data_IF_284793718901
#
_entry.id   IF_284793718901
#
_cell.length_a   1.000
_cell.length_b   1.000
_cell.length_c   1.000
_cell.angle_alpha   90.00
_cell.angle_beta   90.00
_cell.angle_gamma   90.00
#
_symmetry.space_group_name_H-M   'P 1'
#
loop_
_entity.id
_entity.type
_entity.pdbx_description
1 polymer ?
#
# COMPACT_ATOMS: atom_id res chain seq x y z
N UNK A 1 16.74 26.62 66.21
CA UNK A 1 16.07 25.06 65.69
C UNK A 1 16.81 24.07 64.97
N UNK A 2 17.40 23.22 65.04
CA UNK A 2 17.73 21.64 64.97
C UNK A 2 17.05 20.67 64.30
N UNK A 3 17.06 20.87 62.86
CA UNK A 3 16.54 19.60 62.06
C UNK A 3 17.00 18.41 62.01
N UNK A 4 16.38 17.67 62.48
CA UNK A 4 16.87 15.88 63.07
C UNK A 4 16.89 15.39 61.10
N UNK A 5 18.01 15.01 60.57
CA UNK A 5 18.27 14.75 59.85
C UNK A 5 17.13 13.00 59.79
N UNK A 6 16.45 12.70 59.48
CA UNK A 6 15.81 11.20 59.17
C UNK A 6 16.38 10.48 58.45
N UNK A 7 17.63 9.71 58.11
CA UNK A 7 18.42 9.28 57.36
C UNK A 7 17.01 8.07 56.71
N UNK A 8 17.19 7.84 55.45
CA UNK A 8 16.49 6.72 54.26
C UNK A 8 16.99 5.06 55.64
N UNK A 9 16.05 4.53 55.24
CA UNK A 9 15.99 3.07 55.53
C UNK A 9 16.51 2.15 54.51
N UNK A 10 17.16 1.00 54.72
CA UNK A 10 17.58 0.29 54.04
C UNK A 10 16.30 -0.27 52.76
N UNK A 11 15.06 -0.39 53.32
CA UNK A 11 14.23 -1.21 52.96
C UNK A 11 13.42 0.13 52.18
N UNK A 12 13.32 1.10 52.51
CA UNK A 12 12.98 2.34 51.91
C UNK A 12 13.95 2.43 50.42
N UNK A 13 15.20 2.12 50.21
CA UNK A 13 15.71 2.68 49.26
C UNK A 13 15.76 0.91 48.64
N UNK A 14 15.44 -0.14 48.63
CA UNK A 14 15.53 -1.41 47.94
C UNK A 14 13.98 -1.00 47.36
N UNK A 15 12.53 -0.79 48.04
CA UNK A 15 10.97 -0.36 47.82
C UNK A 15 11.61 0.42 46.76
N UNK A 16 12.31 1.85 46.69
CA UNK A 16 12.45 2.88 45.86
C UNK A 16 12.77 2.43 44.20
N UNK A 17 13.94 1.30 44.46
CA UNK A 17 14.94 1.10 43.40
C UNK A 17 13.84 -0.18 42.46
N UNK A 18 12.97 -1.17 43.24
CA UNK A 18 12.24 -1.92 42.66
C UNK A 18 11.66 -1.34 42.15
N UNK A 19 10.07 -0.34 42.94
CA UNK A 19 9.50 0.55 41.60
C UNK A 19 9.69 1.13 40.65
N UNK A 20 11.47 1.98 40.62
CA UNK A 20 11.64 2.49 39.88
C UNK A 20 12.01 1.92 38.62
N UNK A 21 12.34 0.62 38.79
CA UNK A 21 12.73 -0.66 37.93
C UNK A 21 11.32 -0.95 36.98
N UNK A 22 10.51 -1.63 37.46
CA UNK A 22 9.09 -1.68 36.87
C UNK A 22 8.33 -0.51 36.39
N UNK A 23 8.67 0.72 36.38
CA UNK A 23 8.59 1.64 35.61
C UNK A 23 9.25 1.92 34.45
N UNK A 24 10.66 1.67 34.72
CA UNK A 24 11.47 1.70 33.00
C UNK A 24 10.79 0.84 32.64
N UNK A 25 11.07 -0.66 33.03
CA UNK A 25 10.57 -1.56 32.17
C UNK A 25 9.77 -1.28 31.36
N UNK A 26 8.20 -1.01 32.31
CA UNK A 26 6.84 -0.80 31.70
C UNK A 26 7.26 0.82 30.89
N UNK A 27 7.80 1.48 30.79
CA UNK A 27 7.91 2.80 29.80
C UNK A 27 8.94 2.34 28.77
N UNK A 28 9.75 1.36 28.60
CA UNK A 28 10.69 0.88 28.11
C UNK A 28 9.25 0.02 26.62
N UNK A 29 8.74 -0.45 27.08
CA UNK A 29 7.50 -1.25 26.03
C UNK A 29 7.08 -0.68 25.39
N UNK A 30 6.46 0.20 26.05
CA UNK A 30 5.18 1.24 25.75
C UNK A 30 6.22 1.98 24.17
N UNK A 31 7.50 2.56 24.63
CA UNK A 31 8.51 3.28 24.02
C UNK A 31 8.65 2.42 22.90
N UNK A 32 9.05 1.23 22.81
CA UNK A 32 9.27 -0.12 22.02
C UNK A 32 8.52 -0.19 20.71
N UNK A 33 7.12 -0.37 21.57
CA UNK A 33 6.00 -0.46 21.06
C UNK A 33 5.24 0.60 19.80
N UNK A 34 5.93 1.93 20.52
CA UNK A 34 5.50 3.08 19.44
C UNK A 34 6.37 3.07 18.33
N UNK A 35 7.32 2.92 18.56
CA UNK A 35 8.45 2.88 17.56
C UNK A 35 7.90 1.83 16.36
N UNK A 36 7.49 0.61 16.93
CA UNK A 36 7.15 -0.44 15.75
C UNK A 36 5.54 0.14 15.42
N UNK A 37 5.33 0.72 16.12
CA UNK A 37 3.48 1.58 15.17
C UNK A 37 4.24 2.83 13.51
N UNK A 38 5.31 3.15 13.80
CA UNK A 38 5.63 4.06 12.56
C UNK A 38 6.10 3.75 11.56
N UNK A 39 6.91 2.62 12.04
CA UNK A 39 7.25 2.08 10.15
C UNK A 39 6.00 1.48 9.96
N UNK A 40 4.89 0.78 10.65
CA UNK A 40 4.15 0.11 10.00
C UNK A 40 2.84 1.60 9.60
N UNK A 41 3.07 2.42 10.14
CA UNK A 41 2.45 4.10 9.00
C UNK A 41 2.69 4.34 7.94
N UNK A 42 3.85 4.66 7.96
CA UNK A 42 4.71 4.86 6.56
C UNK A 42 4.71 3.78 5.57
N UNK A 43 4.67 2.89 6.02
CA UNK A 43 4.28 1.60 4.80
C UNK A 43 2.36 1.56 4.09
N UNK A 44 1.77 2.03 5.03
CA UNK A 44 0.30 2.22 5.04
C UNK A 44 0.11 3.52 3.91
N UNK A 45 1.14 4.55 4.17
CA UNK A 45 0.97 5.96 3.58
C UNK A 45 1.14 5.78 2.32
N UNK A 46 2.38 5.40 2.09
CA UNK A 46 2.52 5.09 0.57
C UNK A 46 1.86 4.57 -0.44
N UNK A 47 1.37 2.95 0.36
CA UNK A 47 0.40 2.64 -0.29
C UNK A 47 -1.09 3.48 -1.07
N UNK A 48 -1.41 4.51 0.01
CA UNK A 48 -3.02 5.15 -0.29
C UNK A 48 -2.14 6.56 -1.42
N UNK A 49 -1.00 7.00 -1.20
CA UNK A 49 -0.43 7.49 -2.29
C UNK A 49 -0.54 6.88 -3.64
N UNK A 50 0.26 5.92 -3.87
CA UNK A 50 0.06 4.98 -5.51
C UNK A 50 -1.06 4.77 -5.49
N UNK A 51 -2.02 4.39 -4.76
CA UNK A 51 -3.44 3.61 -5.27
C UNK A 51 -4.41 4.97 -5.55
N UNK A 52 -4.15 6.11 -5.02
CA UNK A 52 -4.91 7.55 -5.04
C UNK A 52 -4.26 8.05 -6.71
N UNK A 53 -3.18 7.87 -6.58
CA UNK A 53 -2.65 8.84 -8.12
C UNK A 53 -2.98 7.37 -9.17
N UNK A 54 -2.89 6.39 -8.90
CA UNK A 54 -3.37 5.03 -10.17
C UNK A 54 -4.66 5.70 -10.54
N UNK A 55 -5.63 5.50 -9.80
CA UNK A 55 -6.63 5.41 -10.12
C UNK A 55 -7.28 6.84 -10.26
N UNK A 56 -7.05 7.77 -10.22
CA UNK A 56 -7.22 9.47 -10.77
C UNK A 56 -6.81 9.24 -11.96
N UNK A 57 -5.38 9.14 -12.66
CA UNK A 57 -4.71 9.18 -13.36
C UNK A 57 -5.84 8.37 -14.65
N UNK A 58 -6.18 7.03 -14.33
CA UNK A 58 -7.14 6.08 -15.17
C UNK A 58 -8.49 6.56 -15.39
N UNK A 59 -8.97 7.09 -14.07
CA UNK A 59 -9.70 8.11 -14.33
C UNK A 59 -10.55 9.55 -15.54
N UNK A 60 -9.22 9.89 -15.16
CA UNK A 60 -9.07 11.16 -15.82
C UNK A 60 -9.10 10.48 -17.53
N UNK A 61 -7.84 9.78 -17.74
CA UNK A 61 -7.34 9.67 -18.91
C UNK A 61 -8.68 8.69 -19.77
N UNK A 62 -9.53 7.56 -18.29
CA UNK A 62 -11.18 7.32 -19.11
C UNK A 62 -12.02 8.17 -19.37
N UNK A 63 -12.05 8.94 -19.24
CA UNK A 63 -12.69 10.00 -19.26
C UNK A 63 -12.38 10.39 -20.72
N UNK A 64 -11.29 10.64 -21.22
CA UNK A 64 -10.97 10.84 -22.27
C UNK A 64 -10.85 10.16 -23.72
N UNK A 65 -11.32 8.78 -23.08
CA UNK A 65 -11.33 7.43 -24.36
C UNK A 65 -9.68 6.74 -24.04
N UNK A 66 -8.93 7.29 -23.42
CA UNK A 66 -7.62 6.77 -23.70
C UNK A 66 -6.88 5.81 -22.30
N UNK A 67 -8.02 4.65 -22.35
CA UNK A 67 -7.44 3.82 -21.59
C UNK A 67 -6.64 2.60 -21.61
N UNK A 68 -6.48 2.51 -23.08
CA UNK A 68 -5.20 2.17 -23.58
C UNK A 68 -3.58 2.57 -23.74
N UNK A 69 -4.03 3.71 -23.06
CA UNK A 69 -2.75 4.09 -22.87
C UNK A 69 -1.47 3.72 -21.81
N UNK A 70 -2.27 2.66 -21.08
CA UNK A 70 -1.82 2.65 -19.41
C UNK A 70 -2.14 0.88 -19.30
N UNK A 71 -1.04 0.15 -18.94
CA UNK A 71 -1.02 -1.20 -18.48
C UNK A 71 -0.34 -1.51 -17.38
N UNK A 72 -0.40 -2.59 -16.81
CA UNK A 72 -0.04 -2.72 -15.52
C UNK A 72 1.10 -3.99 -16.35
N UNK A 73 2.48 -3.79 -15.96
CA UNK A 73 3.88 -4.73 -16.76
C UNK A 73 4.37 -4.75 -15.43
N UNK A 74 4.99 -6.14 -15.85
CA UNK A 74 6.12 -6.57 -14.38
C UNK A 74 7.46 -5.53 -14.97
N UNK A 75 7.93 -5.69 -13.58
CA UNK A 75 9.20 -4.85 -13.57
C UNK A 75 10.38 -5.58 -12.51
N UNK A 76 11.52 -6.14 -13.26
CA UNK A 76 12.23 -6.69 -12.43
C UNK A 76 13.41 -6.12 -11.98
N UNK A 77 13.45 -6.06 -10.69
CA UNK A 77 14.58 -5.17 -9.91
C UNK A 77 15.64 -6.37 -9.27
N UNK A 78 16.91 -6.13 -9.50
CA UNK A 78 17.71 -6.62 -8.75
C UNK A 78 18.50 -6.10 -7.07
N UNK A 79 18.41 -7.13 -6.33
CA UNK A 79 19.01 -6.25 -5.59
C UNK A 79 19.65 -6.94 -4.31
N UNK A 80 20.99 -7.15 -4.85
CA UNK A 80 22.14 -8.01 -4.69
C UNK A 80 21.83 -9.13 -5.33
N UNK A 81 21.87 -10.43 -4.54
CA UNK A 81 21.61 -11.86 -4.90
C UNK A 81 20.32 -12.11 -5.06
N UNK A 82 19.10 -11.15 -4.70
CA UNK A 82 18.24 -11.52 -4.68
C UNK A 82 17.16 -10.52 -6.02
N UNK A 83 16.39 -11.11 -6.71
CA UNK A 83 15.54 -10.83 -8.05
C UNK A 83 14.07 -10.34 -6.95
N UNK A 84 13.83 -9.22 -7.37
CA UNK A 84 12.10 -8.25 -6.93
C UNK A 84 11.05 -8.64 -8.19
N UNK A 85 10.17 -8.55 -8.14
CA UNK A 85 9.24 -8.47 -8.93
C UNK A 85 8.04 -7.62 -8.53
N UNK A 86 7.71 -6.65 -9.59
CA UNK A 86 6.77 -5.72 -8.97
C UNK A 86 6.04 -5.14 -10.23
N UNK A 87 4.27 -5.61 -9.87
CA UNK A 87 3.29 -4.64 -10.98
C UNK A 87 3.56 -3.19 -10.75
N UNK A 88 3.76 -2.57 -12.11
CA UNK A 88 4.18 -1.15 -12.40
C UNK A 88 3.11 -1.06 -13.37
N UNK A 89 2.36 0.23 -12.90
CA UNK A 89 1.59 0.75 -13.68
C UNK A 89 2.70 1.89 -14.66
N UNK A 90 2.31 1.54 -16.06
CA UNK A 90 2.92 1.98 -17.12
C UNK A 90 2.28 2.27 -18.18
N UNK A 91 3.02 3.87 -18.63
CA UNK A 91 2.43 4.45 -19.53
C UNK A 91 3.29 3.89 -21.59
N UNK A 92 2.15 3.13 -22.12
CA UNK A 92 2.35 2.43 -23.20
C UNK A 92 2.54 3.47 -24.22
N UNK A 93 2.36 4.87 -24.22
CA UNK A 93 3.07 5.28 -25.20
C UNK A 93 4.18 6.20 -25.40
N UNK A 94 4.59 6.34 -23.94
CA UNK A 94 6.08 6.65 -23.87
C UNK A 94 6.97 5.62 -23.05
N UNK A 95 6.23 4.90 -22.99
CA UNK A 95 7.14 3.41 -22.20
C UNK A 95 7.69 3.91 -21.20
N UNK A 96 7.20 4.62 -20.12
CA UNK A 96 7.55 4.68 -18.54
C UNK A 96 6.97 4.23 -17.63
N UNK A 97 7.38 3.67 -15.87
CA UNK A 97 6.97 3.34 -15.47
C UNK A 97 6.35 4.72 -14.57
N UNK A 98 4.98 4.66 -14.20
CA UNK A 98 4.24 5.74 -13.69
C UNK A 98 3.86 5.78 -12.17
N UNK A 99 3.47 4.59 -11.69
CA UNK A 99 3.99 4.00 -10.52
C UNK A 99 4.23 2.68 -9.97
N UNK A 100 4.44 2.18 -8.69
CA UNK A 100 4.59 1.15 -8.31
C UNK A 100 3.57 0.35 -7.34
N UNK A 101 2.96 -0.33 -7.94
CA UNK A 101 1.70 -1.00 -7.39
C UNK A 101 1.60 -2.19 -6.32
N UNK A 102 2.43 -3.04 -6.86
CA UNK A 102 2.67 -4.11 -5.81
C UNK A 102 3.68 -5.10 -6.14
N UNK A 103 4.44 -5.75 -5.36
CA UNK A 103 5.46 -6.52 -5.42
C UNK A 103 4.54 -7.69 -5.32
N UNK A 104 5.03 -8.73 -5.94
CA UNK A 104 5.06 -10.01 -6.49
C UNK A 104 6.48 -11.23 -6.44
N UNK A 105 5.58 -12.58 -6.51
CA UNK A 105 7.24 -13.26 -6.97
C UNK A 105 7.10 -13.89 -8.20
N UNK A 106 6.11 -13.47 -9.31
CA UNK A 106 6.18 -14.04 -10.51
C UNK A 106 5.71 -13.00 -11.21
N UNK A 107 6.41 -11.99 -12.39
CA UNK A 107 6.11 -11.00 -13.29
C UNK A 107 4.16 -11.96 -13.67
N UNK A 108 3.87 -12.95 -13.65
CA UNK A 108 3.02 -13.77 -14.64
C UNK A 108 1.98 -13.46 -13.33
N UNK A 109 2.25 -12.93 -11.91
CA UNK A 109 1.41 -12.34 -11.16
C UNK A 109 0.61 -11.73 -11.15
N UNK A 110 1.30 -10.62 -11.99
CA UNK A 110 0.20 -9.15 -12.61
C UNK A 110 -0.85 -9.38 -13.03
N UNK A 111 -1.88 -8.82 -12.94
CA UNK A 111 -3.31 -9.04 -13.37
C UNK A 111 -3.62 -7.58 -14.81
N UNK A 112 -3.79 -8.09 -15.57
CA UNK A 112 -4.52 -7.26 -16.96
C UNK A 112 -5.00 -5.98 -16.24
N UNK A 113 -4.47 -4.73 -16.66
CA UNK A 113 -4.89 -3.74 -16.05
C UNK A 113 -6.99 -3.71 -16.83
N UNK A 114 -7.01 -3.78 -18.05
CA UNK A 114 -8.10 -3.79 -18.00
C UNK A 114 -8.79 -5.20 -18.79
N UNK A 115 -9.85 -5.65 -18.26
CA UNK A 115 -10.74 -7.13 -18.89
C UNK A 115 -12.25 -6.17 -19.35
N UNK A 116 -12.03 -6.18 -20.76
CA UNK A 116 -13.82 -5.80 -21.07
C UNK A 116 -15.14 -6.75 -20.68
N UNK A 117 -15.65 -6.24 -20.22
CA UNK A 117 -16.94 -7.34 -19.87
C UNK A 117 -17.97 -7.64 -21.26
N UNK A 118 -18.52 -8.81 -21.31
CA UNK A 118 -18.76 -9.38 -22.85
C UNK A 118 -20.04 -8.47 -23.48
N UNK A 119 -20.55 -7.04 -22.79
CA UNK A 119 -21.16 -6.15 -23.15
C UNK A 119 -20.62 -5.08 -24.08
N UNK A 120 -18.91 -5.01 -24.23
CA UNK A 120 -18.19 -4.20 -24.23
C UNK A 120 -18.06 -2.72 -24.10
N UNK A 121 -18.77 -2.34 -23.49
CA UNK A 121 -18.83 -0.35 -22.76
C UNK A 121 -18.79 -0.80 -21.30
N UNK A 122 -18.36 -1.80 -20.79
CA UNK A 122 -17.94 -1.64 -18.92
C UNK A 122 -16.70 -2.28 -18.89
N UNK A 123 -15.24 -1.85 -18.79
CA UNK A 123 -14.15 -2.28 -18.34
C UNK A 123 -14.61 -2.46 -16.82
N UNK A 124 -13.80 -3.65 -16.31
CA UNK A 124 -13.21 -3.95 -14.59
C UNK A 124 -11.76 -3.54 -14.94
N UNK A 125 -11.24 -2.92 -14.25
CA UNK A 125 -10.16 -2.92 -13.91
C UNK A 125 -9.92 -3.43 -12.27
N UNK A 126 -8.95 -3.84 -12.22
CA UNK A 126 -8.28 -4.38 -11.50
C UNK A 126 -6.57 -3.85 -10.95
N UNK A 127 -6.28 -3.46 -9.81
CA UNK A 127 -5.32 -2.80 -9.14
C UNK A 127 -4.69 -3.70 -7.68
N UNK A 128 -3.85 -4.65 -7.77
CA UNK A 128 -3.10 -4.98 -6.65
C UNK A 128 -2.16 -4.09 -6.26
N UNK A 129 -2.22 -3.83 -4.62
CA UNK A 129 -1.37 -2.82 -4.21
C UNK A 129 -0.57 -3.10 -2.73
N UNK A 130 0.54 -2.95 -2.63
CA UNK A 130 1.31 -3.79 -1.64
C UNK A 130 2.17 -5.10 -1.85
N UNK A 131 2.00 -5.81 -0.88
CA UNK A 131 3.17 -6.93 -1.11
C UNK A 131 2.03 -8.24 -1.24
N UNK A 132 2.37 -8.76 -2.37
CA UNK A 132 1.39 -9.86 -2.70
C UNK A 132 2.10 -11.05 -2.74
N UNK A 133 2.81 -11.68 -2.55
CA UNK A 133 4.25 -13.08 -2.72
C UNK A 133 3.47 -13.40 -1.51
N UNK A 134 3.80 -15.07 -2.09
CA UNK A 134 2.67 -16.37 -1.33
C UNK A 134 3.36 -16.48 0.23
N UNK A 135 4.53 -15.64 0.55
CA UNK A 135 5.07 -15.76 1.74
C UNK A 135 5.42 -14.51 2.54
N UNK A 136 4.56 -13.01 2.18
CA UNK A 136 4.60 -12.58 2.73
C UNK A 136 3.26 -12.12 3.63
N UNK A 137 3.28 -11.37 4.61
CA UNK A 137 2.37 -10.98 5.65
C UNK A 137 1.22 -10.39 4.67
N UNK A 138 0.46 -10.83 4.50
CA UNK A 138 -0.81 -10.86 3.49
C UNK A 138 -1.14 -9.02 3.67
N UNK A 139 -0.70 -8.17 2.80
CA UNK A 139 -0.92 -6.75 2.88
C UNK A 139 -0.64 -6.54 1.36
N UNK A 140 -1.65 -7.49 0.65
CA UNK A 140 -1.79 -7.32 -0.96
C UNK A 140 -3.73 -6.81 -0.71
N UNK A 141 -3.73 -5.43 -0.90
CA UNK A 141 -5.05 -5.53 -1.20
C UNK A 141 -5.62 -5.67 -2.66
N UNK A 142 -6.32 -5.82 -3.29
CA UNK A 142 -6.98 -5.98 -4.80
C UNK A 142 -8.08 -5.16 -4.69
N UNK A 143 -7.98 -3.86 -5.43
CA UNK A 143 -9.25 -3.10 -5.45
C UNK A 143 -9.73 -3.24 -7.11
N UNK A 144 -10.66 -3.51 -7.14
CA UNK A 144 -11.26 -3.87 -8.28
C UNK A 144 -12.44 -2.69 -8.95
N UNK A 145 -12.72 -2.02 -9.37
CA UNK A 145 -13.65 -0.63 -10.00
C UNK A 145 -13.75 -1.09 -11.67
N UNK A 146 -15.35 -1.01 -11.78
CA UNK A 146 -15.66 -0.90 -13.07
C UNK A 146 -15.78 0.64 -13.43
N UNK A 147 -15.15 0.96 -14.86
CA UNK A 147 -15.77 1.55 -16.12
C UNK A 147 -16.42 1.47 -16.47
N UNK A 148 -17.27 2.91 -17.09
CA UNK A 148 -18.03 2.28 -18.14
C UNK A 148 -18.19 3.47 -19.38
N UNK A 149 -17.32 3.36 -20.53
CA UNK A 149 -17.42 4.35 -21.61
C UNK A 149 -18.61 5.07 -21.98
N UNK A 150 -18.76 6.42 -21.30
CA UNK A 150 -20.04 6.51 -22.01
C UNK A 150 -20.50 6.89 -23.14
N UNK A 151 -19.81 7.18 -23.93
CA UNK A 151 -19.44 7.54 -25.66
C UNK A 151 -20.05 6.05 -26.08
N UNK A 152 -19.50 5.03 -25.77
CA UNK A 152 -20.08 3.67 -26.07
C UNK A 152 -21.57 3.54 -25.78
N UNK A 153 -21.72 4.39 -24.73
CA UNK A 153 -23.39 3.67 -24.16
C UNK A 153 -24.53 4.46 -25.26
N UNK A 154 -23.97 5.84 -25.60
CA UNK A 154 -24.86 6.88 -26.34
C UNK A 154 -24.69 5.81 -27.87
N UNK A 155 -23.78 5.33 -28.65
CA UNK A 155 -24.25 4.63 -29.72
C UNK A 155 -24.67 3.65 -29.87
N UNK A 156 -24.51 2.79 -28.63
CA UNK A 156 -25.35 1.53 -28.44
C UNK A 156 -26.70 1.81 -28.17
N UNK A 157 -26.76 3.00 -27.65
CA UNK A 157 -28.51 3.24 -27.45
C UNK A 157 -29.32 3.99 -29.01
N UNK A 158 -28.14 4.25 -29.73
CA UNK A 158 -28.71 4.81 -31.52
C UNK A 158 -29.29 3.71 -32.19
N UNK A 159 -29.00 2.11 -31.74
CA UNK A 159 -29.06 1.62 -32.91
C UNK A 159 -30.56 0.65 -32.04
N UNK A 160 -31.78 0.88 -32.59
CA UNK A 160 -32.92 0.16 -33.04
C UNK A 160 -33.99 0.53 -33.47
N UNK A 161 -35.03 -0.06 -34.32
CA UNK A 161 -34.98 -0.02 -35.80
C UNK A 161 -35.83 1.79 -36.45
#
# INVERSE_FOLDING_TARGET
MKQHQQGFTLVEIMVAMAIGTVIILGAGQLFLTTFQTFQNVDKVSRKQEALVFAVSTLTENGRQGNFERYAITGDQRSSGNTMHHYCVLQDQTENQPVVDLAQVDDEADCPTLLEANGDGVSHTVTLPIGDCRDNANASCDEIVFKITERNKVITSQGATP
#
